data_IF_745601774181
#
_entry.id   IF_745601774181
#
_cell.length_a   1.000
_cell.length_b   1.000
_cell.length_c   1.000
_cell.angle_alpha   90.00
_cell.angle_beta   90.00
_cell.angle_gamma   90.00
#
_symmetry.space_group_name_H-M   'P 1'
#
loop_
_entity.id
_entity.type
_entity.pdbx_description
1 polymer ?
#
# COMPACT_ATOMS: atom_id res chain seq x y z
N UNK A 1 5.39 4.84 -22.10
CA UNK A 1 4.76 5.03 -20.72
C UNK A 1 4.03 4.35 -19.98
N UNK A 2 4.63 3.90 -18.52
CA UNK A 2 3.84 2.76 -18.63
C UNK A 2 2.84 3.24 -17.10
N UNK A 3 3.29 4.24 -16.42
CA UNK A 3 2.43 5.24 -15.14
C UNK A 3 2.81 6.58 -14.90
N UNK A 4 1.75 7.57 -14.79
CA UNK A 4 2.19 8.64 -14.29
C UNK A 4 1.78 9.33 -13.14
N UNK A 5 2.86 9.78 -12.15
CA UNK A 5 2.80 10.16 -10.81
C UNK A 5 2.61 11.93 -11.34
N UNK A 6 1.08 12.08 -10.21
CA UNK A 6 0.89 13.13 -10.31
C UNK A 6 -0.13 13.75 -8.79
N UNK A 7 0.94 12.67 -7.68
CA UNK A 7 0.21 12.96 -6.75
C UNK A 7 1.23 13.59 -5.49
N UNK A 8 2.01 13.13 -5.11
CA UNK A 8 3.20 12.56 -3.83
C UNK A 8 4.67 13.18 -4.69
N UNK A 9 4.82 13.06 -6.31
CA UNK A 9 6.13 13.61 -6.83
C UNK A 9 4.80 13.75 -8.15
N UNK A 10 6.06 14.37 -9.07
CA UNK A 10 5.73 14.79 -10.74
C UNK A 10 6.44 13.80 -11.72
N UNK A 11 6.10 12.85 -12.07
CA UNK A 11 7.21 11.99 -13.38
C UNK A 11 6.52 11.13 -13.59
N UNK A 12 7.17 9.61 -14.35
CA UNK A 12 6.67 8.82 -14.84
C UNK A 12 7.88 7.03 -14.82
N UNK A 13 6.96 6.53 -14.72
CA UNK A 13 7.74 5.05 -15.17
C UNK A 13 7.51 4.95 -16.56
N UNK A 14 8.90 4.56 -17.33
CA UNK A 14 8.46 4.09 -18.70
C UNK A 14 9.95 3.02 -18.88
N UNK A 15 9.97 1.77 -19.86
CA UNK A 15 11.21 1.49 -20.53
C UNK A 15 12.00 2.24 -21.09
N UNK A 16 13.63 1.98 -20.75
CA UNK A 16 14.76 3.03 -20.94
C UNK A 16 15.75 1.82 -21.51
N UNK A 17 16.23 2.33 -22.58
CA UNK A 17 17.90 1.63 -23.01
C UNK A 17 18.93 2.20 -22.03
N UNK A 18 19.79 1.92 -21.74
CA UNK A 18 20.85 2.96 -20.65
C UNK A 18 21.37 4.02 -21.30
N UNK A 19 21.48 3.84 -22.71
CA UNK A 19 21.55 5.07 -23.80
C UNK A 19 20.48 6.26 -23.60
N UNK A 20 19.06 5.65 -23.47
CA UNK A 20 18.37 6.87 -23.35
C UNK A 20 18.16 7.43 -22.13
N UNK A 21 18.58 6.65 -21.01
CA UNK A 21 18.59 6.73 -19.86
C UNK A 21 19.53 8.10 -18.91
N UNK A 22 21.09 7.68 -20.39
CA UNK A 22 21.83 8.31 -20.03
C UNK A 22 22.28 9.77 -20.51
N UNK A 23 20.68 9.70 -21.87
CA UNK A 23 20.62 11.33 -22.65
C UNK A 23 19.46 12.39 -21.97
N UNK A 24 18.71 11.51 -21.06
CA UNK A 24 18.07 12.39 -20.48
C UNK A 24 18.42 12.67 -19.06
N UNK A 25 19.79 12.41 -18.60
CA UNK A 25 20.81 12.89 -17.57
C UNK A 25 20.94 14.31 -17.86
N UNK A 26 21.55 14.48 -19.04
CA UNK A 26 22.02 15.85 -19.97
C UNK A 26 21.59 16.52 -20.34
N UNK A 27 19.62 16.23 -20.02
CA UNK A 27 18.80 17.66 -20.21
C UNK A 27 18.97 18.66 -19.00
N UNK A 28 18.95 19.84 -19.64
CA UNK A 28 18.83 21.14 -18.75
C UNK A 28 18.06 21.20 -17.74
N UNK A 29 16.79 20.82 -18.02
CA UNK A 29 16.00 21.03 -17.05
C UNK A 29 16.17 19.98 -15.54
N UNK A 30 17.32 19.27 -14.99
CA UNK A 30 17.24 18.71 -14.37
C UNK A 30 16.18 17.96 -13.52
N UNK A 31 16.33 16.96 -14.56
CA UNK A 31 15.59 15.44 -14.46
C UNK A 31 16.40 14.29 -13.81
N UNK A 32 15.61 13.87 -12.56
CA UNK A 32 16.51 13.09 -12.41
C UNK A 32 16.05 11.18 -12.59
N UNK A 33 17.11 10.37 -13.14
CA UNK A 33 16.59 8.73 -13.30
C UNK A 33 16.75 8.14 -12.29
N UNK A 34 15.84 7.52 -11.61
CA UNK A 34 15.98 6.37 -10.79
C UNK A 34 15.60 5.04 -11.18
N UNK A 35 16.49 3.68 -11.52
CA UNK A 35 16.13 2.70 -12.02
C UNK A 35 14.90 2.36 -11.21
N UNK A 36 14.16 1.42 -11.33
CA UNK A 36 13.25 0.24 -11.02
C UNK A 36 13.52 -0.40 -10.24
N UNK A 37 13.31 -0.60 -9.03
CA UNK A 37 13.56 -1.56 -8.06
C UNK A 37 12.60 -2.70 -7.99
N UNK A 38 12.66 -4.12 -8.20
CA UNK A 38 11.96 -4.91 -8.06
C UNK A 38 11.89 -5.73 -6.77
N UNK A 39 11.19 -5.50 -5.57
CA UNK A 39 11.13 -5.95 -4.41
C UNK A 39 10.44 -7.48 -3.99
N UNK A 40 11.12 -8.58 -3.41
CA UNK A 40 10.52 -9.52 -3.38
C UNK A 40 9.95 -9.62 -1.85
N UNK A 41 8.86 -10.07 -2.45
CA UNK A 41 7.70 -10.51 -0.60
C UNK A 41 8.44 -11.12 0.56
N UNK A 42 8.90 -10.84 1.49
CA UNK A 42 9.60 -11.18 1.99
C UNK A 42 9.00 -12.47 3.46
N UNK A 43 7.73 -12.09 3.41
CA UNK A 43 6.79 -12.78 4.25
C UNK A 43 5.24 -13.27 3.61
N UNK A 44 4.94 -13.91 3.78
CA UNK A 44 3.11 -13.97 3.91
C UNK A 44 2.65 -14.05 4.61
N UNK A 45 3.34 -14.26 6.22
CA UNK A 45 2.61 -14.42 7.94
C UNK A 45 3.09 -12.58 8.38
N UNK A 46 2.31 -11.71 8.21
CA UNK A 46 2.48 -10.53 8.48
C UNK A 46 1.78 -10.64 9.88
N UNK A 47 0.57 -11.27 10.14
CA UNK A 47 0.14 -11.10 11.60
C UNK A 47 1.11 -11.96 12.42
N UNK A 48 2.19 -13.06 12.18
CA UNK A 48 3.09 -13.26 12.86
C UNK A 48 4.13 -12.51 13.29
N UNK A 49 4.73 -11.64 12.09
CA UNK A 49 5.81 -10.96 11.96
C UNK A 49 5.74 -9.29 12.91
N UNK A 50 4.13 -9.36 12.75
CA UNK A 50 3.57 -8.14 13.95
C UNK A 50 3.33 -8.48 15.11
N UNK A 51 3.36 -10.13 15.70
CA UNK A 51 3.44 -10.61 17.08
C UNK A 51 1.65 -10.43 17.51
N UNK A 52 0.92 -10.36 16.36
CA UNK A 52 -0.63 -10.24 16.64
C UNK A 52 -1.18 -11.40 17.03
N UNK A 53 -0.25 -12.29 16.45
CA UNK A 53 -1.12 -14.16 17.25
C UNK A 53 -1.10 -14.20 18.66
N UNK A 54 -0.15 -13.61 19.30
CA UNK A 54 0.39 -13.77 20.95
C UNK A 54 -1.15 -12.62 21.64
N UNK A 55 -1.32 -11.56 20.61
CA UNK A 55 -2.25 -10.91 21.33
C UNK A 55 -3.72 -11.36 21.77
N UNK A 56 -4.10 -11.32 22.41
CA UNK A 56 -5.25 -12.12 23.15
C UNK A 56 -6.26 -11.00 23.15
N UNK A 57 -6.59 -10.46 21.97
CA UNK A 57 -7.60 -9.47 21.61
C UNK A 57 -8.97 -9.16 22.27
N UNK A 58 -8.94 -10.14 22.65
CA UNK A 58 -10.34 -10.23 24.08
C UNK A 58 -9.98 -10.14 25.53
N UNK A 59 -8.67 -9.63 25.59
CA UNK A 59 -8.49 -9.63 27.38
C UNK A 59 -7.23 -8.47 27.28
N UNK A 60 -6.67 -7.68 25.67
CA UNK A 60 -5.33 -6.85 26.11
C UNK A 60 -6.57 -5.60 25.49
N UNK A 61 -7.03 -4.43 26.20
CA UNK A 61 -7.58 -3.32 26.12
C UNK A 61 -6.02 -2.01 25.63
N UNK A 62 -6.01 -2.72 23.85
CA UNK A 62 -4.50 -2.19 23.60
C UNK A 62 -4.89 -0.61 23.12
N UNK A 63 -6.51 -0.47 22.63
CA UNK A 63 -7.19 0.84 22.56
C UNK A 63 -8.86 0.35 23.00
N UNK A 64 -9.61 1.23 23.28
CA UNK A 64 -10.79 1.46 23.32
C UNK A 64 -11.61 1.53 21.92
N UNK A 65 -12.57 0.85 21.59
CA UNK A 65 -13.48 0.98 20.72
C UNK A 65 -13.56 2.39 20.18
N UNK A 66 -13.02 3.68 21.01
CA UNK A 66 -13.48 4.77 20.34
C UNK A 66 -12.48 5.52 20.07
N UNK A 67 -11.31 4.92 20.61
CA UNK A 67 -9.69 5.30 20.76
C UNK A 67 -9.21 4.47 18.81
N UNK A 68 -9.77 3.19 18.52
CA UNK A 68 -9.58 2.94 17.24
C UNK A 68 -10.20 2.80 15.60
N UNK A 69 -11.12 4.15 16.39
CA UNK A 69 -12.28 4.17 14.95
C UNK A 69 -11.50 4.85 14.18
N UNK A 70 -10.42 5.96 14.49
CA UNK A 70 -10.17 6.92 13.84
C UNK A 70 -9.34 6.74 13.12
N UNK A 71 -8.23 5.84 13.64
CA UNK A 71 -6.93 5.53 13.23
C UNK A 71 -7.12 4.67 11.44
N UNK A 72 -6.85 5.15 10.48
CA UNK A 72 -6.26 4.54 9.19
C UNK A 72 -4.69 3.95 9.42
N UNK A 73 -5.08 2.62 9.46
CA UNK A 73 -3.64 1.81 8.76
C UNK A 73 -3.84 1.20 7.71
N UNK A 74 -2.45 1.59 6.73
CA UNK A 74 -2.45 1.15 5.55
C UNK A 74 -1.33 -0.25 5.12
N UNK A 75 -1.83 -1.29 4.87
CA UNK A 75 -1.01 -2.33 4.56
C UNK A 75 -0.74 -2.46 2.89
N UNK A 76 0.44 -2.36 2.51
CA UNK A 76 1.18 -2.48 1.31
C UNK A 76 1.60 -4.22 1.00
N UNK A 77 0.26 -4.89 0.25
CA UNK A 77 0.76 -6.71 0.19
C UNK A 77 0.65 -6.92 -1.11
N UNK A 78 0.63 -8.27 -1.22
CA UNK A 78 0.25 -8.80 -2.67
C UNK A 78 -1.28 -8.93 -2.98
N UNK A 79 -2.14 -8.90 -1.87
CA UNK A 79 -3.82 -8.97 -1.63
C UNK A 79 -4.18 -9.50 -0.34
N UNK A 80 -5.39 -8.94 -0.69
CA UNK A 80 -6.40 -9.67 0.76
C UNK A 80 -7.06 -10.74 -0.26
N UNK A 81 -7.34 -11.73 0.43
CA UNK A 81 -8.05 -12.38 -0.55
C UNK A 81 -9.78 -12.60 0.48
N UNK A 82 -10.74 -11.96 -0.41
CA UNK A 82 -11.38 -10.98 -0.05
C UNK A 82 -12.78 -12.52 0.09
N UNK A 83 -12.77 -13.68 -0.48
CA UNK A 83 -13.49 -14.81 -0.08
C UNK A 83 -13.57 -15.41 1.33
N UNK A 84 -12.39 -14.90 1.90
CA UNK A 84 -12.41 -15.30 3.39
C UNK A 84 -13.76 -14.65 4.02
N UNK A 85 -14.70 -14.71 4.59
CA UNK A 85 -15.61 -14.76 5.70
C UNK A 85 -15.07 -13.37 6.75
N UNK A 86 -13.60 -13.62 6.83
CA UNK A 86 -13.00 -12.74 8.05
C UNK A 86 -13.24 -11.60 7.68
N UNK A 87 -13.81 -10.66 6.72
CA UNK A 87 -13.58 -9.34 6.64
C UNK A 87 -14.83 -9.23 5.80
N UNK A 88 -15.57 -8.70 7.24
CA UNK A 88 -16.88 -7.78 6.97
C UNK A 88 -17.03 -6.73 7.29
N UNK A 89 -17.37 -5.57 6.96
CA UNK A 89 -17.90 -4.14 7.26
C UNK A 89 -19.32 -4.18 8.69
N UNK A 90 -20.04 -5.49 8.67
CA UNK A 90 -20.67 -5.14 9.55
C UNK A 90 -20.10 -4.64 10.91
N UNK A 91 -21.47 -3.81 11.85
CA UNK A 91 -20.50 -3.08 12.87
C UNK A 91 -19.69 -1.88 13.06
N UNK A 92 -19.15 -1.60 11.40
CA UNK A 92 -18.37 -0.59 11.07
C UNK A 92 -19.20 0.92 10.95
N UNK A 93 -18.67 2.28 11.40
CA UNK A 93 -19.37 3.14 10.67
C UNK A 93 -19.08 3.57 9.31
N UNK A 94 -19.75 4.48 8.65
CA UNK A 94 -19.56 4.88 7.40
C UNK A 94 -17.91 5.11 7.12
N UNK A 95 -17.36 4.32 5.66
CA UNK A 95 -16.27 5.12 5.47
C UNK A 95 -16.24 6.38 5.11
N UNK A 96 -14.47 6.43 5.65
CA UNK A 96 -14.75 8.15 5.58
C UNK A 96 -14.74 8.74 4.56
N UNK A 97 -14.90 9.39 4.33
CA UNK A 97 -14.79 10.78 3.17
C UNK A 97 -13.89 11.08 2.55
N UNK A 98 -12.46 11.39 3.41
CA UNK A 98 -10.84 11.01 2.38
C UNK A 98 -10.48 9.88 2.46
N UNK A 99 -11.28 8.57 2.09
CA UNK A 99 -10.83 7.06 1.63
C UNK A 99 -11.10 7.10 0.49
N UNK A 100 -10.04 6.95 -0.50
CA UNK A 100 -10.10 6.59 -1.73
C UNK A 100 -9.65 5.47 -2.26
N UNK A 101 -9.79 4.59 -1.65
CA UNK A 101 -9.42 2.73 -1.90
C UNK A 101 -11.03 2.31 -2.55
N UNK A 102 -10.31 1.52 -3.17
CA UNK A 102 -11.35 0.63 -3.84
C UNK A 102 -11.04 -0.61 -3.54
N UNK A 103 -11.91 -1.53 -3.19
CA UNK A 103 -11.40 -3.19 -3.11
C UNK A 103 -12.10 -3.66 -4.50
N UNK A 104 -11.26 -4.40 -5.36
CA UNK A 104 -11.97 -4.93 -6.67
C UNK A 104 -11.68 -6.67 -6.15
N UNK A 105 -13.00 -6.99 -6.13
CA UNK A 105 -13.12 -8.49 -6.46
C UNK A 105 -12.56 -8.93 -7.56
N UNK A 106 -11.80 -10.40 -7.69
CA UNK A 106 -11.73 -11.04 -8.89
C UNK A 106 -13.07 -11.18 -9.41
N UNK A 107 -13.26 -10.87 -10.63
CA UNK A 107 -14.76 -11.11 -11.31
C UNK A 107 -14.19 -11.51 -12.89
#
# INVERSE_FOLDING_TARGET
MLYTYNSAIHGFSTWLTPQEADSLMTQPCGISVLPEKQYKLHTTRTTLLLGLESLNVQNTALFSAAEASDIVIRVLDTSVCPERKKISDEGYGPIPSTWKGKMRGWG
#
